data_IF_340762026273
#
_entry.id   IF_340762026273
#
_cell.length_a   1.000
_cell.length_b   1.000
_cell.length_c   1.000
_cell.angle_alpha   90.00
_cell.angle_beta   90.00
_cell.angle_gamma   90.00
#
_symmetry.space_group_name_H-M   'P 1'
#
loop_
_entity.id
_entity.type
_entity.pdbx_description
1 polymer ?
#
# COMPACT_ATOMS: atom_id res chain seq x y z
N UNK A 1 -32.23 12.02 -74.42
CA UNK A 1 -31.53 12.69 -75.97
C UNK A 1 -30.97 13.99 -75.12
N UNK A 2 -29.51 14.40 -75.07
CA UNK A 2 -29.08 15.18 -75.45
C UNK A 2 -29.13 16.19 -74.04
N UNK A 3 -27.82 16.60 -73.28
CA UNK A 3 -26.75 17.14 -73.24
C UNK A 3 -27.06 18.87 -73.63
N UNK A 4 -26.10 19.41 -72.13
CA UNK A 4 -25.20 20.43 -72.85
C UNK A 4 -25.43 22.14 -72.98
N UNK A 5 -24.78 22.87 -72.39
CA UNK A 5 -24.22 23.64 -71.27
C UNK A 5 -24.19 25.02 -71.78
N UNK A 6 -23.58 25.64 -70.57
CA UNK A 6 -22.83 27.08 -70.83
C UNK A 6 -24.21 28.64 -70.34
N UNK A 7 -23.41 29.33 -70.26
CA UNK A 7 -22.59 30.26 -69.16
C UNK A 7 -22.79 31.87 -69.58
N UNK A 8 -22.35 32.91 -68.41
CA UNK A 8 -22.78 34.06 -68.65
C UNK A 8 -23.13 34.92 -67.39
N UNK A 9 -23.00 35.01 -65.61
CA UNK A 9 -22.25 36.52 -65.88
C UNK A 9 -23.41 37.82 -65.54
N UNK A 10 -23.92 37.82 -64.27
CA UNK A 10 -24.00 39.35 -64.44
C UNK A 10 -23.50 39.27 -62.61
N UNK A 11 -22.83 40.29 -62.83
CA UNK A 11 -22.28 40.87 -61.53
C UNK A 11 -23.00 42.22 -61.07
N UNK A 12 -23.71 42.25 -60.02
CA UNK A 12 -23.25 43.29 -59.26
C UNK A 12 -23.64 43.25 -57.75
N UNK A 13 -23.46 43.64 -56.76
CA UNK A 13 -23.34 43.82 -55.45
C UNK A 13 -24.37 43.91 -54.37
N UNK A 14 -25.00 43.06 -53.10
CA UNK A 14 -25.39 43.56 -52.09
C UNK A 14 -25.78 42.75 -51.43
N UNK A 15 -25.17 43.31 -49.72
CA UNK A 15 -25.13 43.22 -49.12
C UNK A 15 -26.03 41.70 -48.00
N UNK A 16 -25.44 40.87 -47.23
CA UNK A 16 -26.36 40.71 -46.23
C UNK A 16 -25.30 39.13 -45.32
N UNK A 17 -24.53 39.72 -44.56
CA UNK A 17 -24.41 38.90 -43.04
C UNK A 17 -23.86 37.30 -43.22
N UNK A 18 -22.98 36.58 -43.61
CA UNK A 18 -22.87 35.30 -42.49
C UNK A 18 -21.50 35.71 -42.00
N UNK A 19 -21.79 36.01 -40.59
CA UNK A 19 -20.51 36.04 -39.75
C UNK A 19 -19.44 34.47 -39.51
N UNK A 20 -18.81 34.11 -40.09
CA UNK A 20 -17.76 32.59 -39.57
C UNK A 20 -17.02 33.61 -38.95
N UNK A 21 -16.91 33.59 -37.56
CA UNK A 21 -15.62 33.33 -37.01
C UNK A 21 -14.64 33.09 -36.29
N UNK A 22 -13.89 32.89 -37.93
CA UNK A 22 -12.57 32.10 -37.89
C UNK A 22 -11.21 32.78 -37.68
N UNK A 23 -10.97 33.27 -36.28
CA UNK A 23 -9.48 33.73 -35.99
C UNK A 23 -8.48 32.92 -35.60
N UNK A 24 -8.07 31.94 -36.46
CA UNK A 24 -6.90 31.51 -35.90
C UNK A 24 -5.82 31.78 -36.70
N UNK A 25 -4.95 33.00 -36.33
CA UNK A 25 -3.68 33.49 -37.30
C UNK A 25 -3.00 34.46 -36.60
N UNK A 26 -3.03 34.52 -35.37
CA UNK A 26 -2.06 35.08 -34.26
C UNK A 26 -1.67 34.47 -33.09
N UNK A 27 -1.09 33.40 -33.61
CA UNK A 27 0.43 32.51 -33.11
C UNK A 27 1.37 32.40 -33.63
N UNK A 28 1.77 33.07 -34.71
CA UNK A 28 2.82 32.95 -35.14
C UNK A 28 4.17 34.06 -35.63
N UNK A 29 3.63 35.13 -34.73
CA UNK A 29 4.25 36.03 -34.77
C UNK A 29 4.72 36.25 -33.49
N UNK A 30 6.03 35.71 -32.83
CA UNK A 30 6.22 35.90 -31.45
C UNK A 30 6.50 37.56 -30.93
N UNK A 31 5.86 38.01 -29.79
CA UNK A 31 6.48 39.03 -29.16
C UNK A 31 6.42 38.15 -27.47
N UNK A 32 7.31 38.71 -26.77
CA UNK A 32 7.88 38.23 -25.15
C UNK A 32 6.57 39.53 -24.79
N UNK A 33 5.66 38.64 -23.88
CA UNK A 33 4.91 39.12 -22.80
C UNK A 33 4.70 38.08 -21.58
N UNK A 34 5.14 38.16 -20.80
CA UNK A 34 5.38 38.00 -19.48
C UNK A 34 4.16 37.27 -18.79
N UNK A 35 3.39 37.15 -19.67
CA UNK A 35 1.61 36.26 -18.82
C UNK A 35 2.21 35.49 -17.78
N UNK A 36 2.29 35.68 -16.54
CA UNK A 36 1.78 35.31 -15.26
C UNK A 36 0.37 34.76 -15.83
N UNK A 37 0.76 33.44 -15.64
CA UNK A 37 -1.00 32.71 -15.75
C UNK A 37 -1.36 32.77 -14.82
N UNK A 38 -2.43 33.87 -14.49
CA UNK A 38 -3.37 33.86 -13.25
C UNK A 38 -3.91 32.38 -12.59
N UNK A 39 -3.79 32.25 -11.29
CA UNK A 39 -4.07 30.80 -11.12
C UNK A 39 -4.88 31.02 -10.66
N UNK A 40 -6.19 30.89 -11.20
CA UNK A 40 -7.42 30.51 -10.60
C UNK A 40 -7.79 29.90 -9.08
N UNK A 41 -7.84 30.78 -8.45
CA UNK A 41 -8.09 30.35 -7.00
C UNK A 41 -8.91 29.38 -7.07
N UNK A 42 -9.45 27.79 -7.54
CA UNK A 42 -10.26 27.11 -7.62
C UNK A 42 -9.82 26.64 -5.84
N UNK A 43 -11.08 26.47 -5.73
CA UNK A 43 -11.01 25.87 -3.76
C UNK A 43 -10.09 24.32 -3.86
N UNK A 44 -9.40 24.13 -3.31
CA UNK A 44 -8.82 22.59 -3.47
C UNK A 44 -9.19 21.85 -3.03
N UNK A 45 -8.91 20.53 -4.32
CA UNK A 45 -9.66 19.21 -3.88
C UNK A 45 -9.49 18.65 -2.92
N UNK A 46 -10.70 18.78 -1.43
CA UNK A 46 -10.34 17.43 -0.76
C UNK A 46 -11.17 15.94 -0.56
N UNK A 47 -9.99 15.24 -0.39
CA UNK A 47 -10.38 13.52 -0.13
C UNK A 47 -10.49 13.30 1.19
N UNK A 48 -11.67 12.61 1.47
CA UNK A 48 -11.23 12.05 2.92
C UNK A 48 -11.03 10.83 3.30
N UNK A 49 -10.51 10.42 4.29
CA UNK A 49 -9.91 9.21 4.45
C UNK A 49 -9.95 8.72 6.07
N UNK A 50 -10.73 7.07 5.88
CA UNK A 50 -11.14 6.65 7.10
C UNK A 50 -10.34 5.71 7.00
N UNK A 51 -9.41 5.26 7.90
CA UNK A 51 -8.16 3.97 7.83
C UNK A 51 -8.75 2.57 9.02
N UNK A 52 -8.83 1.40 8.51
CA UNK A 52 -8.79 0.58 10.14
C UNK A 52 -7.65 1.16 10.73
N UNK A 53 -7.64 1.36 12.28
CA UNK A 53 -6.43 1.81 12.91
C UNK A 53 -5.74 0.48 13.51
N UNK A 54 -6.47 -0.36 13.71
CA UNK A 54 -5.61 -1.89 13.73
C UNK A 54 -4.91 -2.42 12.49
N UNK A 55 -4.90 -1.85 11.03
CA UNK A 55 -3.73 -2.25 10.20
C UNK A 55 -2.54 -2.14 10.46
N UNK A 56 -1.79 -3.00 10.71
CA UNK A 56 -0.09 -2.48 10.85
C UNK A 56 0.26 -2.16 9.76
N UNK A 57 -0.14 -1.76 8.84
CA UNK A 57 -0.08 -0.79 7.50
C UNK A 57 -0.55 0.06 6.92
N UNK A 58 -0.98 0.69 7.54
CA UNK A 58 -1.86 1.94 7.34
C UNK A 58 -1.50 3.06 7.21
N UNK A 59 -0.14 3.37 7.47
CA UNK A 59 1.22 4.52 7.54
C UNK A 59 1.89 4.05 5.78
N UNK A 60 1.27 3.35 5.37
CA UNK A 60 2.19 2.47 3.75
C UNK A 60 0.97 3.04 2.78
N UNK A 61 -0.36 2.81 3.60
CA UNK A 61 -1.48 2.96 2.94
C UNK A 61 -1.39 4.64 2.57
N UNK A 62 -1.42 4.90 3.75
CA UNK A 62 -1.51 6.73 3.80
C UNK A 62 -0.51 7.38 2.99
N UNK A 63 0.91 6.68 2.59
CA UNK A 63 1.80 7.01 2.22
C UNK A 63 2.03 7.01 0.68
N UNK A 64 1.27 6.29 0.28
CA UNK A 64 0.51 5.91 -0.96
C UNK A 64 -0.08 6.87 -1.84
N UNK A 65 -1.23 7.04 -0.87
CA UNK A 65 -2.15 8.29 -1.35
C UNK A 65 -1.57 9.84 -1.29
N UNK A 66 -0.51 9.93 0.18
CA UNK A 66 -0.16 11.36 0.07
C UNK A 66 0.55 11.92 -0.75
N UNK A 67 1.47 10.79 -1.28
CA UNK A 67 2.70 10.94 -2.47
C UNK A 67 1.94 11.64 -4.07
N UNK A 68 0.71 10.56 -4.39
CA UNK A 68 0.14 11.55 -5.15
C UNK A 68 -0.38 12.82 -5.06
N UNK A 69 -1.45 12.70 -3.95
CA UNK A 69 -2.12 14.14 -3.61
C UNK A 69 -0.98 15.05 -3.45
N UNK A 70 0.14 14.94 -3.13
CA UNK A 70 1.10 16.32 -2.86
C UNK A 70 1.87 17.03 -4.10
N UNK A 71 1.27 15.45 -5.46
CA UNK A 71 1.80 15.66 -6.92
C UNK A 71 0.55 16.67 -7.50
N UNK A 72 -0.29 16.46 -7.26
CA UNK A 72 -1.60 16.99 -8.19
C UNK A 72 -2.11 18.46 -7.48
N UNK A 73 -1.48 18.33 -5.84
CA UNK A 73 -2.06 19.57 -4.84
C UNK A 73 -3.06 19.46 -4.22
N UNK A 74 -3.90 18.23 -4.20
CA UNK A 74 -4.69 17.78 -3.44
C UNK A 74 -4.76 17.74 -1.85
N UNK A 75 -5.34 18.34 -1.30
CA UNK A 75 -6.20 17.88 0.40
C UNK A 75 -6.30 16.58 0.78
N UNK A 76 -5.16 16.02 1.24
CA UNK A 76 -5.98 14.70 2.13
C UNK A 76 -6.50 14.86 3.24
N UNK A 77 -7.65 15.04 3.99
CA UNK A 77 -8.04 14.88 5.16
C UNK A 77 -8.32 13.58 6.03
N UNK A 78 -7.48 12.58 6.74
CA UNK A 78 -7.63 11.83 7.82
C UNK A 78 -8.81 11.64 8.61
N UNK A 79 -9.98 11.00 9.02
CA UNK A 79 -10.88 11.18 9.88
C UNK A 79 -10.34 10.44 10.65
N UNK A 80 -10.16 10.83 11.80
CA UNK A 80 -10.27 10.09 13.53
C UNK A 80 -10.91 9.66 13.67
N UNK A 81 -10.74 7.96 14.47
CA UNK A 81 -12.00 6.98 14.66
C UNK A 81 -12.85 7.74 15.80
N UNK A 82 -12.36 8.25 16.43
CA UNK A 82 -13.50 9.28 17.44
C UNK A 82 -13.56 10.79 16.94
N UNK A 83 -13.77 11.21 15.31
CA UNK A 83 -14.01 12.52 15.14
C UNK A 83 -15.88 12.44 15.53
N UNK A 84 -16.22 13.38 15.91
CA UNK A 84 -17.86 13.90 16.62
C UNK A 84 -17.97 13.97 15.30
N UNK A 85 -19.39 14.06 15.10
CA UNK A 85 -19.82 13.93 14.21
C UNK A 85 -20.97 15.08 14.43
N UNK A 86 -21.25 15.63 15.68
CA UNK A 86 -22.12 16.23 15.89
C UNK A 86 -22.65 18.03 16.00
N UNK A 87 -20.89 18.88 15.51
CA UNK A 87 -21.19 20.05 15.32
C UNK A 87 -20.70 20.70 13.04
N UNK A 88 -19.14 20.12 13.04
CA UNK A 88 -19.36 20.23 11.32
C UNK A 88 -18.88 19.04 11.21
N UNK A 89 -19.10 18.79 9.50
CA UNK A 89 -19.25 17.25 9.32
C UNK A 89 -17.76 17.14 8.93
N UNK A 90 -17.46 16.00 9.40
CA UNK A 90 -16.07 15.53 9.30
C UNK A 90 -15.40 15.20 7.81
N UNK A 91 -16.47 14.97 7.11
CA UNK A 91 -16.39 15.33 5.35
C UNK A 91 -16.85 16.19 5.17
N UNK A 92 -16.50 17.62 5.61
CA UNK A 92 -17.26 19.18 4.90
C UNK A 92 -16.04 19.07 3.77
N UNK A 93 -16.23 19.53 2.61
CA UNK A 93 -15.78 20.10 1.63
C UNK A 93 -15.17 18.96 0.89
N UNK A 94 -15.60 17.37 1.33
CA UNK A 94 -14.63 16.54 0.93
C UNK A 94 -15.24 16.31 -0.70
N UNK A 95 -14.56 15.60 -1.44
CA UNK A 95 -14.99 15.29 -2.80
C UNK A 95 -15.18 13.93 -2.71
N UNK A 96 -15.05 12.80 -2.49
CA UNK A 96 -15.06 11.08 -2.09
C UNK A 96 -14.28 11.37 -0.29
N UNK A 97 -15.56 10.15 0.20
CA UNK A 97 -14.73 9.44 1.32
C UNK A 97 -13.82 7.99 0.83
N UNK A 98 -12.35 7.65 1.18
CA UNK A 98 -11.62 6.87 1.00
C UNK A 98 -11.56 5.81 2.47
N UNK A 99 -12.50 4.97 2.35
CA UNK A 99 -12.95 3.56 3.38
C UNK A 99 -12.71 2.69 3.29
N UNK A 100 -11.69 2.62 4.52
CA UNK A 100 -11.39 0.95 5.12
C UNK A 100 -11.84 0.34 5.94
N UNK A 101 -11.97 1.52 7.46
CA UNK A 101 -12.29 1.14 8.55
C UNK A 101 -12.49 1.79 9.52
N UNK A 102 -12.93 1.99 10.68
CA UNK A 102 -12.68 3.20 11.71
C UNK A 102 -13.47 3.86 11.87
N UNK A 103 -14.35 5.00 11.82
CA UNK A 103 -15.40 5.82 12.70
C UNK A 103 -16.64 5.20 11.56
N UNK A 104 -17.55 4.24 11.69
CA UNK A 104 -18.43 3.95 11.18
C UNK A 104 -19.70 5.12 11.12
N UNK A 105 -19.86 5.48 12.17
CA UNK A 105 -21.06 6.68 11.96
C UNK A 105 -20.39 7.45 10.26
N UNK A 106 -19.77 7.60 10.05
CA UNK A 106 -18.57 8.70 8.77
C UNK A 106 -19.65 7.92 7.89
N UNK A 107 -19.91 6.70 7.25
CA UNK A 107 -20.96 6.29 6.23
C UNK A 107 -22.25 6.70 6.18
N UNK A 108 -22.87 6.64 7.54
CA UNK A 108 -24.35 7.25 7.84
C UNK A 108 -24.06 9.32 7.25
N UNK A 109 -23.36 10.13 7.33
CA UNK A 109 -22.73 10.91 7.38
C UNK A 109 -22.52 11.48 6.04
N UNK A 110 -21.53 10.47 5.22
CA UNK A 110 -21.48 10.16 3.96
C UNK A 110 -23.12 10.11 3.03
N UNK A 111 -23.61 9.24 3.54
CA UNK A 111 -24.98 9.12 2.66
C UNK A 111 -26.15 10.38 2.61
N UNK A 112 -25.63 10.99 3.51
CA UNK A 112 -26.18 12.50 4.13
C UNK A 112 -25.67 13.82 3.31
N UNK A 113 -24.54 13.58 3.43
CA UNK A 113 -23.99 14.82 2.45
C UNK A 113 -23.64 14.39 1.00
N UNK A 114 -24.21 13.20 0.74
CA UNK A 114 -24.51 12.37 -0.57
C UNK A 114 -22.72 12.22 -1.39
N UNK A 115 -21.67 12.34 -0.82
CA UNK A 115 -20.45 12.03 -1.11
C UNK A 115 -20.20 10.67 -1.06
N UNK A 116 -19.67 10.43 -2.82
CA UNK A 116 -19.18 9.43 -2.70
C UNK A 116 -18.35 8.44 -2.15
N UNK A 117 -18.57 6.87 -1.17
CA UNK A 117 -17.35 6.21 -1.05
C UNK A 117 -16.64 5.03 -1.83
N UNK A 118 -14.97 5.51 -1.77
CA UNK A 118 -14.17 4.18 -2.14
C UNK A 118 -14.25 3.37 -1.16
N UNK A 119 -14.48 1.65 -1.39
CA UNK A 119 -13.86 0.83 -0.25
C UNK A 119 -12.59 0.58 -0.65
N UNK A 120 -12.24 0.17 0.30
CA UNK A 120 -10.67 -0.03 0.65
C UNK A 120 -10.46 -1.36 1.54
N UNK A 121 -9.96 -2.56 0.85
CA UNK A 121 -10.00 -3.80 1.67
C UNK A 121 -11.14 -4.50 2.04
N UNK A 122 -12.01 -3.41 2.81
CA UNK A 122 -13.48 -4.24 3.55
C UNK A 122 -14.53 -3.19 2.60
N UNK A 123 -15.20 -4.21 2.18
CA UNK A 123 -16.82 -3.40 2.14
C UNK A 123 -17.30 -2.11 3.42
N UNK A 124 -18.16 -1.70 3.07
CA UNK A 124 -18.74 -1.04 4.76
C UNK A 124 -19.60 -1.57 4.75
N UNK A 125 -20.48 -1.21 5.93
CA UNK A 125 -21.70 -1.75 6.09
C UNK A 125 -22.51 -0.86 5.60
N UNK A 126 -23.66 -1.51 4.79
CA UNK A 126 -25.02 -0.19 4.78
C UNK A 126 -24.77 0.94 3.89
N UNK A 127 -23.74 1.02 2.91
CA UNK A 127 -23.36 1.85 1.93
C UNK A 127 -23.33 0.93 0.96
N UNK A 128 -23.41 1.60 -0.27
CA UNK A 128 -22.41 0.74 -1.83
C UNK A 128 -21.49 1.80 -2.40
N UNK A 129 -20.77 0.92 -1.94
CA UNK A 129 -19.45 1.77 -2.74
C UNK A 129 -18.96 1.92 -4.30
N UNK A 130 -18.79 3.18 -4.39
CA UNK A 130 -18.62 3.26 -6.07
C UNK A 130 -17.47 2.33 -7.15
N UNK A 131 -16.91 1.59 -5.70
CA UNK A 131 -15.68 0.63 -6.46
C UNK A 131 -15.04 0.22 -4.98
N UNK A 132 -14.47 -0.94 -5.09
CA UNK A 132 -13.11 -1.11 -4.16
C UNK A 132 -12.33 -1.65 -4.34
N UNK A 133 -10.80 -1.08 -3.74
CA UNK A 133 -9.70 -2.08 -3.82
C UNK A 133 -9.15 -2.71 -2.89
N UNK A 134 -8.29 -4.01 -3.12
CA UNK A 134 -8.49 -4.69 -2.05
C UNK A 134 -7.43 -5.57 -2.39
N UNK A 135 -6.40 -6.73 -1.91
CA UNK A 135 -5.88 -7.30 -2.61
C UNK A 135 -6.45 -8.91 -2.38
N UNK A 136 -5.39 -9.61 -3.86
CA UNK A 136 -5.82 -10.59 -3.78
C UNK A 136 -5.52 -11.89 -2.71
N UNK A 137 -7.29 -12.17 -1.89
CA UNK A 137 -7.16 -12.53 -0.74
C UNK A 137 -7.14 -13.82 -1.06
N UNK A 138 -7.45 -14.71 -1.97
CA UNK A 138 -7.69 -15.63 -2.17
C UNK A 138 -6.41 -16.56 -2.38
N UNK A 139 -5.61 -15.26 -2.94
CA UNK A 139 -4.01 -15.72 -3.07
C UNK A 139 -3.28 -15.29 -2.39
N UNK A 140 -3.29 -14.32 -1.55
CA UNK A 140 -2.87 -14.26 0.13
C UNK A 140 -3.01 -15.77 0.80
N UNK A 141 -3.97 -16.25 0.75
CA UNK A 141 -3.97 -17.64 1.42
C UNK A 141 -3.43 -18.96 0.83
N UNK A 142 -3.56 -18.88 -0.25
CA UNK A 142 -2.84 -19.34 -1.52
C UNK A 142 -1.45 -19.89 -1.16
N UNK A 143 -0.44 -18.64 -1.19
CA UNK A 143 1.34 -18.11 -0.94
C UNK A 143 1.47 -18.27 0.57
N UNK A 144 0.74 -17.81 1.58
CA UNK A 144 0.27 -18.66 2.80
C UNK A 144 1.12 -20.17 3.46
N UNK A 145 -0.37 -20.74 2.35
CA UNK A 145 -0.07 -22.46 2.43
C UNK A 145 1.43 -22.88 1.87
N UNK A 146 1.28 -22.18 0.79
CA UNK A 146 2.57 -22.75 -0.42
C UNK A 146 4.07 -22.45 0.37
N UNK A 147 3.98 -21.01 1.16
CA UNK A 147 5.06 -21.14 2.05
C UNK A 147 5.46 -21.96 2.71
N UNK A 148 4.33 -22.13 3.78
CA UNK A 148 4.50 -23.26 5.00
C UNK A 148 4.97 -24.71 4.48
N UNK A 149 4.35 -25.09 3.51
CA UNK A 149 4.80 -26.42 2.85
C UNK A 149 5.73 -26.76 2.21
N UNK A 150 6.37 -25.48 2.19
CA UNK A 150 7.68 -25.38 1.48
C UNK A 150 8.75 -26.22 2.66
N UNK A 151 8.34 -25.85 3.94
CA UNK A 151 9.22 -26.46 4.89
C UNK A 151 8.25 -27.61 5.73
N UNK A 152 7.06 -27.64 5.17
CA UNK A 152 6.49 -28.90 6.46
C UNK A 152 5.74 -29.48 5.22
N UNK A 153 5.98 -31.06 5.09
CA UNK A 153 5.32 -31.58 4.28
C UNK A 153 3.99 -32.99 4.74
N UNK A 154 4.04 -32.77 6.43
CA UNK A 154 3.52 -33.73 7.32
C UNK A 154 3.40 -33.14 8.78
N UNK A 155 2.29 -33.54 9.25
CA UNK A 155 2.06 -32.95 10.79
C UNK A 155 1.13 -32.66 10.66
N UNK A 156 1.37 -31.68 11.85
CA UNK A 156 0.14 -30.89 12.38
C UNK A 156 0.00 -29.33 12.07
N UNK A 157 -0.93 -29.44 11.50
CA UNK A 157 -0.93 -27.17 11.00
C UNK A 157 -2.04 -26.67 11.91
N UNK A 158 -1.94 -25.63 12.72
CA UNK A 158 -3.00 -24.84 13.17
C UNK A 158 -3.06 -23.56 12.06
N UNK A 159 -4.44 -23.16 11.99
CA UNK A 159 -4.73 -21.86 11.48
C UNK A 159 -5.15 -21.31 12.57
N UNK A 160 -4.65 -20.23 12.65
CA UNK A 160 -5.02 -18.78 13.41
C UNK A 160 -5.86 -17.72 12.55
N UNK A 161 -7.17 -18.12 12.52
CA UNK A 161 -8.04 -17.24 11.80
C UNK A 161 -8.55 -16.24 12.78
N UNK A 162 -8.88 -15.31 12.00
CA UNK A 162 -8.99 -13.49 12.48
C UNK A 162 -11.17 -13.49 12.40
N UNK A 163 -11.03 -12.35 12.66
CA UNK A 163 -12.61 -12.03 12.52
C UNK A 163 -12.95 -12.10 11.45
N UNK A 164 -14.10 -13.11 11.17
CA UNK A 164 -14.91 -13.92 10.27
C UNK A 164 -15.80 -12.48 9.32
N UNK A 165 -15.92 -11.15 9.79
CA UNK A 165 -15.92 -9.97 9.30
C UNK A 165 -15.25 -9.01 8.32
N UNK A 166 -13.20 -9.35 8.53
CA UNK A 166 -12.80 -9.15 8.07
C UNK A 166 -13.14 -9.08 6.51
N UNK A 167 -13.18 -8.09 5.86
CA UNK A 167 -12.53 -8.77 4.25
C UNK A 167 -11.04 -9.56 3.86
N UNK A 168 -11.95 -10.40 3.13
CA UNK A 168 -10.83 -10.94 2.77
C UNK A 168 -10.79 -12.62 3.52
N UNK A 169 -11.57 -12.94 4.62
CA UNK A 169 -11.56 -13.74 5.46
C UNK A 169 -12.22 -15.13 4.88
N UNK A 170 -12.76 -15.37 4.22
CA UNK A 170 -13.40 -16.52 3.31
C UNK A 170 -12.48 -16.94 2.54
N UNK A 171 -12.17 -15.35 1.31
CA UNK A 171 -11.32 -16.20 0.06
C UNK A 171 -9.90 -16.48 0.72
N UNK A 172 -9.41 -16.02 2.35
CA UNK A 172 -8.08 -16.68 2.37
C UNK A 172 -8.23 -18.32 3.31
N UNK A 173 -9.30 -18.39 3.77
CA UNK A 173 -9.65 -19.88 4.57
C UNK A 173 -9.80 -20.61 2.89
N UNK A 174 -10.07 -20.06 2.07
CA UNK A 174 -10.46 -20.78 0.39
C UNK A 174 -8.83 -21.60 0.17
N UNK A 175 -7.96 -19.88 -0.07
CA UNK A 175 -6.59 -20.29 -0.66
C UNK A 175 -5.69 -20.99 0.11
N UNK A 176 -6.12 -21.26 1.67
CA UNK A 176 -5.15 -22.07 2.60
C UNK A 176 -5.65 -23.43 2.39
N UNK A 177 -7.23 -23.97 2.41
CA UNK A 177 -7.10 -25.21 1.82
C UNK A 177 -7.00 -25.52 0.38
N UNK A 178 -6.98 -24.86 -0.41
CA UNK A 178 -6.71 -25.01 -1.61
C UNK A 178 -5.03 -25.82 -2.38
N UNK A 179 -4.45 -25.23 -1.04
CA UNK A 179 -3.34 -26.06 -1.38
C UNK A 179 -2.65 -26.87 -0.08
N UNK A 180 -3.24 -26.66 0.84
CA UNK A 180 -3.09 -27.64 2.25
C UNK A 180 -3.95 -29.12 2.18
N UNK A 181 -4.86 -29.46 1.13
CA UNK A 181 -5.45 -30.81 0.78
C UNK A 181 -4.81 -31.05 -0.33
N UNK A 182 -3.92 -30.68 -0.52
CA UNK A 182 -3.09 -31.29 -1.45
C UNK A 182 -1.99 -32.49 -0.44
N UNK A 183 -1.73 -32.22 0.41
CA UNK A 183 -0.56 -33.09 1.22
C UNK A 183 -1.82 -33.77 2.58
N UNK A 184 -1.41 -35.20 1.70
CA UNK A 184 -2.12 -36.28 2.27
C UNK A 184 -1.86 -36.28 3.89
N UNK A 185 -0.77 -36.33 3.98
CA UNK A 185 0.00 -36.46 5.68
C UNK A 185 0.25 -35.10 6.56
N UNK A 186 -0.39 -34.19 6.31
CA UNK A 186 -1.12 -33.10 6.97
C UNK A 186 -2.29 -32.68 7.27
N UNK A 187 -2.53 -32.69 9.13
CA UNK A 187 -3.68 -32.44 9.40
C UNK A 187 -3.53 -31.08 9.64
N UNK A 188 -5.28 -30.54 9.94
CA UNK A 188 -5.15 -29.29 10.17
C UNK A 188 -5.96 -28.85 11.09
N UNK A 189 -5.45 -27.91 12.25
CA UNK A 189 -6.59 -27.59 13.36
C UNK A 189 -7.21 -26.49 12.99
N UNK A 190 -8.56 -25.45 13.06
CA UNK A 190 -8.40 -24.13 13.28
C UNK A 190 -9.05 -23.94 14.20
N UNK A 191 -7.95 -22.56 14.53
CA UNK A 191 -8.46 -21.62 16.13
C UNK A 191 -8.99 -20.33 15.41
N UNK A 192 -9.96 -20.22 15.54
CA UNK A 192 -11.01 -19.35 15.23
C UNK A 192 -10.71 -18.12 16.51
N UNK A 193 -10.61 -16.55 16.25
CA UNK A 193 -10.51 -15.70 16.95
C UNK A 193 -11.09 -14.41 16.66
N UNK A 194 -12.85 -13.95 16.58
CA UNK A 194 -13.15 -13.18 16.44
C UNK A 194 -13.02 -12.05 17.63
N UNK A 195 -13.43 -10.79 16.50
CA UNK A 195 -13.13 -9.53 17.43
C UNK A 195 -13.45 -9.85 19.38
N UNK A 196 -11.97 -9.37 19.79
CA UNK A 196 -12.25 -9.16 21.55
C UNK A 196 -11.84 -10.36 21.81
N UNK A 197 -11.32 -11.93 20.80
CA UNK A 197 -11.35 -13.02 21.71
C UNK A 197 -10.05 -13.15 21.42
N UNK A 198 -8.99 -12.52 21.20
CA UNK A 198 -7.96 -12.77 21.46
C UNK A 198 -6.80 -13.39 22.14
N UNK A 199 -7.16 -13.19 23.53
CA UNK A 199 -6.73 -13.70 24.50
C UNK A 199 -7.41 -15.18 24.70
N UNK A 200 -8.46 -15.64 24.46
CA UNK A 200 -9.10 -16.62 24.05
C UNK A 200 -8.13 -17.92 22.27
N UNK A 201 -7.58 -16.99 21.95
CA UNK A 201 -7.22 -17.66 20.73
C UNK A 201 -5.79 -18.33 20.79
N UNK A 202 -4.77 -17.34 22.12
CA UNK A 202 -4.05 -17.04 22.63
C UNK A 202 -3.61 -18.30 23.56
N UNK A 203 -4.70 -18.61 24.06
CA UNK A 203 -5.12 -19.86 25.65
C UNK A 203 -4.96 -21.04 24.59
N UNK A 204 -6.00 -20.92 24.02
CA UNK A 204 -6.59 -22.20 23.04
C UNK A 204 -5.00 -22.77 22.35
N UNK A 205 -3.93 -21.99 21.38
CA UNK A 205 -2.79 -22.33 21.00
C UNK A 205 -2.37 -22.76 21.73
N UNK A 206 -1.68 -22.25 22.93
CA UNK A 206 -1.09 -23.33 23.74
C UNK A 206 -1.09 -23.87 24.49
N UNK A 207 -2.68 -24.43 25.09
CA UNK A 207 -3.12 -25.72 25.22
C UNK A 207 -3.10 -26.83 24.20
N UNK A 208 -3.64 -26.70 22.75
CA UNK A 208 -3.45 -26.97 21.81
C UNK A 208 -1.74 -27.69 21.86
N UNK A 209 -0.76 -26.99 21.71
CA UNK A 209 0.51 -27.11 21.55
C UNK A 209 0.93 -28.36 22.40
N UNK A 210 0.67 -27.87 23.92
CA UNK A 210 0.63 -28.61 24.75
C UNK A 210 0.28 -29.88 25.16
N UNK A 211 -1.10 -30.35 24.18
CA UNK A 211 -1.42 -31.60 23.96
C UNK A 211 -1.35 -32.81 22.85
N UNK A 212 -0.33 -31.90 22.14
CA UNK A 212 0.08 -32.40 20.80
C UNK A 212 1.54 -32.39 20.98
N UNK A 213 2.25 -32.39 22.09
CA UNK A 213 4.27 -32.73 21.69
C UNK A 213 4.82 -33.07 20.45
N UNK A 214 5.24 -32.10 20.04
CA UNK A 214 5.88 -32.54 18.53
C UNK A 214 5.21 -33.02 17.22
N UNK A 215 3.83 -32.28 17.64
CA UNK A 215 2.74 -32.90 16.34
C UNK A 215 2.66 -31.74 15.25
N UNK A 216 2.84 -30.66 16.68
CA UNK A 216 2.19 -29.23 15.32
C UNK A 216 3.82 -28.77 14.97
N UNK A 217 3.55 -28.76 13.39
CA UNK A 217 5.16 -28.74 12.68
C UNK A 217 4.67 -27.10 12.08
N UNK A 218 3.56 -26.60 11.92
CA UNK A 218 3.27 -25.22 11.11
C UNK A 218 2.44 -24.40 11.91
N UNK A 219 2.21 -23.16 11.99
CA UNK A 219 1.47 -22.53 11.98
C UNK A 219 0.70 -21.20 10.89
N UNK A 220 -0.86 -21.36 10.35
CA UNK A 220 -0.43 -19.97 9.66
C UNK A 220 -1.51 -19.12 10.38
N UNK A 221 -1.19 -17.99 10.48
CA UNK A 221 -1.67 -16.64 11.10
C UNK A 221 -2.04 -15.66 10.19
N UNK A 222 -3.28 -15.56 9.91
CA UNK A 222 -4.20 -14.43 9.39
C UNK A 222 -3.94 -13.30 9.49
N UNK A 223 -3.22 -12.37 10.53
CA UNK A 223 -3.00 -11.26 10.80
C UNK A 223 -2.22 -11.18 11.67
N UNK A 224 -1.41 -9.80 11.88
CA UNK A 224 -0.07 -9.44 12.32
C UNK A 224 -0.32 -10.21 13.87
N UNK A 225 -1.47 -9.49 14.87
CA UNK A 225 -1.47 -9.76 16.50
C UNK A 225 -1.38 -10.95 16.46
N UNK A 226 -2.48 -12.04 15.63
CA UNK A 226 -1.88 -13.47 15.68
C UNK A 226 -0.92 -14.33 15.57
N UNK A 227 0.04 -13.61 14.78
CA UNK A 227 1.34 -14.16 14.09
C UNK A 227 1.96 -13.81 15.21
N UNK A 228 2.22 -12.53 16.26
CA UNK A 228 2.51 -12.36 17.56
C UNK A 228 2.60 -12.65 18.57
N UNK A 229 1.15 -13.07 19.01
CA UNK A 229 0.61 -14.40 19.84
C UNK A 229 1.13 -15.54 19.45
N UNK A 230 1.51 -16.32 18.58
CA UNK A 230 1.64 -17.36 18.18
C UNK A 230 2.81 -17.57 18.15
N UNK A 231 3.92 -16.57 18.16
CA UNK A 231 5.01 -16.39 18.12
C UNK A 231 5.87 -16.25 19.44
N UNK A 232 5.11 -15.59 20.71
CA UNK A 232 5.08 -15.71 21.94
C UNK A 232 4.89 -17.13 22.96
N UNK A 233 3.76 -17.50 22.61
CA UNK A 233 3.21 -18.84 22.80
C UNK A 233 4.58 -19.97 22.34
N UNK A 234 4.97 -19.83 21.07
CA UNK A 234 5.84 -20.87 20.70
C UNK A 234 7.45 -20.44 21.15
N UNK A 235 7.88 -19.11 21.37
CA UNK A 235 8.94 -18.82 22.59
C UNK A 235 8.47 -19.56 24.05
N UNK A 236 7.09 -18.96 24.42
CA UNK A 236 7.68 -19.80 26.07
C UNK A 236 7.41 -21.12 26.03
N UNK A 237 7.37 -21.72 25.19
CA UNK A 237 7.21 -23.25 24.68
C UNK A 237 8.69 -23.93 24.30
N UNK A 238 9.42 -22.80 23.91
CA UNK A 238 10.75 -23.30 23.34
C UNK A 238 10.82 -23.93 22.09
N UNK A 239 9.92 -23.95 21.42
CA UNK A 239 9.32 -23.99 19.77
C UNK A 239 9.30 -22.94 18.43
N UNK A 240 9.71 -21.72 19.15
CA UNK A 240 9.87 -20.90 18.06
C UNK A 240 10.68 -21.26 17.09
N UNK A 241 12.03 -21.74 16.91
CA UNK A 241 12.65 -22.63 15.83
C UNK A 241 12.50 -23.99 15.34
N UNK A 242 11.44 -24.49 16.18
CA UNK A 242 10.58 -25.56 15.55
C UNK A 242 9.61 -26.16 14.61
N UNK A 243 8.84 -25.10 15.25
CA UNK A 243 7.47 -24.67 14.83
C UNK A 243 7.39 -23.66 13.15
N UNK A 244 7.19 -24.17 12.32
CA UNK A 244 7.13 -22.58 11.30
C UNK A 244 5.90 -22.20 11.17
N UNK A 245 6.02 -20.66 11.43
CA UNK A 245 5.08 -19.75 11.18
C UNK A 245 5.06 -19.12 10.26
N UNK A 246 4.01 -18.79 9.55
CA UNK A 246 3.49 -18.05 8.69
C UNK A 246 2.51 -16.99 9.13
N UNK A 247 2.87 -15.55 8.43
CA UNK A 247 1.55 -14.43 8.09
C UNK A 247 2.16 -13.26 8.98
N UNK A 248 0.88 -12.23 9.47
CA UNK A 248 1.58 -11.57 10.42
C UNK A 248 1.86 -10.14 9.11
N UNK A 249 1.17 -10.25 7.94
CA UNK A 249 0.75 -9.10 6.60
C UNK A 249 1.82 -7.90 6.57
N UNK A 250 3.07 -8.78 6.47
CA UNK A 250 4.71 -8.13 6.62
C UNK A 250 4.69 -6.79 7.11
N UNK A 251 3.48 -6.62 8.44
CA UNK A 251 4.02 -5.89 9.06
C UNK A 251 5.83 -5.54 9.18
N UNK A 252 6.13 -4.65 9.54
CA UNK A 252 7.80 -4.21 10.26
C UNK A 252 7.66 -5.19 11.67
N UNK A 253 7.10 -5.54 12.39
CA UNK A 253 6.86 -6.46 13.18
C UNK A 253 7.23 -8.03 13.23
N UNK A 254 7.03 -8.46 11.91
CA UNK A 254 6.65 -9.81 11.22
C UNK A 254 7.98 -9.40 10.48
N UNK A 255 8.24 -8.72 9.82
CA UNK A 255 9.37 -8.19 9.36
C UNK A 255 10.82 -9.25 10.37
N UNK A 256 10.67 -7.92 11.34
CA UNK A 256 11.76 -8.23 12.29
C UNK A 256 11.60 -9.60 12.90
N UNK A 257 10.62 -9.95 13.16
CA UNK A 257 10.39 -11.61 14.03
C UNK A 257 11.49 -12.51 12.83
N UNK A 258 11.13 -12.29 11.56
CA UNK A 258 11.51 -13.24 10.18
C UNK A 258 12.82 -12.90 10.11
N UNK A 259 13.79 -12.03 10.28
CA UNK A 259 14.72 -11.40 10.48
C UNK A 259 16.12 -12.05 11.63
N UNK A 260 15.03 -12.55 12.74
CA UNK A 260 15.41 -12.82 13.99
C UNK A 260 14.92 -14.68 13.92
N UNK A 261 14.56 -14.78 13.00
CA UNK A 261 14.17 -16.27 12.34
C UNK A 261 13.57 -17.03 13.36
N UNK A 262 12.16 -16.59 14.30
CA UNK A 262 11.18 -16.56 14.85
C UNK A 262 9.94 -16.78 13.83
N UNK A 263 10.01 -16.38 13.00
CA UNK A 263 9.03 -16.48 11.78
C UNK A 263 9.79 -16.69 10.87
N UNK A 264 8.65 -17.64 9.72
CA UNK A 264 9.56 -18.13 8.60
C UNK A 264 9.00 -17.64 6.90
N UNK A 265 8.25 -16.84 6.86
CA UNK A 265 7.59 -16.25 5.94
C UNK A 265 6.08 -15.54 6.36
N UNK A 266 6.26 -14.41 5.16
CA UNK A 266 4.78 -13.83 5.40
C UNK A 266 4.38 -13.53 3.87
N UNK A 267 3.47 -12.86 3.89
CA UNK A 267 2.72 -12.07 2.67
C UNK A 267 2.56 -10.52 2.27
N UNK A 268 3.28 -10.08 1.52
CA UNK A 268 2.90 -8.47 1.60
C UNK A 268 1.61 -8.41 0.67
N UNK A 269 1.23 -7.42 1.44
CA UNK A 269 -0.58 -7.15 0.44
C UNK A 269 -0.42 -6.46 -0.38
N UNK A 270 0.99 -5.58 -0.86
CA UNK A 270 0.84 -4.49 -1.35
C UNK A 270 0.64 -2.62 -0.64
N UNK A 271 0.12 -2.57 0.10
CA UNK A 271 -0.38 -1.93 1.47
C UNK A 271 0.28 -0.41 0.41
N UNK A 272 1.28 0.42 -0.05
CA UNK A 272 1.22 1.14 -0.56
C UNK A 272 0.48 1.42 -1.83
N UNK A 273 0.71 0.42 -3.11
CA UNK A 273 -0.10 0.49 -4.25
C UNK A 273 -1.77 0.29 -4.08
N UNK A 274 -2.20 0.08 -2.63
CA UNK A 274 -3.36 0.24 -2.40
C UNK A 274 -3.27 1.42 -1.75
N UNK A 275 -2.91 1.97 -1.42
CA UNK A 275 -2.69 3.92 -1.33
C UNK A 275 -2.98 4.30 -2.65
N UNK A 276 -2.00 4.00 -3.58
CA UNK A 276 -2.03 4.71 -4.55
C UNK A 276 -2.75 4.31 -5.93
N UNK A 277 -3.80 3.06 -5.61
CA UNK A 277 -4.90 3.07 -6.54
C UNK A 277 -5.91 3.35 -5.94
N UNK A 278 -6.28 3.56 -4.74
CA UNK A 278 -7.12 4.34 -3.85
C UNK A 278 -7.52 5.40 -4.37
N UNK A 279 -6.53 6.31 -4.13
CA UNK A 279 -5.62 7.96 -4.75
C UNK A 279 -6.30 8.12 -6.19
N UNK A 280 -6.23 7.02 -6.85
CA UNK A 280 -6.15 6.98 -8.65
C UNK A 280 -7.53 7.06 -8.67
N UNK A 281 -8.42 6.14 -8.83
CA UNK A 281 -9.83 6.10 -8.50
C UNK A 281 -10.73 6.79 -7.93
N UNK A 282 -10.01 7.53 -6.94
CA UNK A 282 -10.74 8.65 -6.17
C UNK A 282 -10.76 10.00 -6.81
N UNK A 283 -10.03 10.49 -7.69
CA UNK A 283 -9.36 11.53 -8.93
C UNK A 283 -10.46 10.78 -9.67
N UNK A 284 -10.30 9.48 -10.47
CA UNK A 284 -11.51 9.48 -11.34
C UNK A 284 -12.97 9.75 -11.04
N UNK A 285 -13.31 8.71 -9.80
CA UNK A 285 -14.57 9.42 -9.56
C UNK A 285 -15.07 10.60 -9.23
N UNK A 286 -14.11 11.35 -8.85
CA UNK A 286 -14.36 12.67 -8.53
C UNK A 286 -14.62 13.81 -9.84
N UNK A 287 -14.00 13.02 -11.07
CA UNK A 287 -13.72 13.57 -12.31
C UNK A 287 -15.10 12.90 -13.20
N UNK A 288 -16.11 12.06 -12.47
CA UNK A 288 -16.79 11.14 -13.32
C UNK A 288 -15.91 10.62 -14.50
N UNK A 289 -14.82 9.95 -14.56
CA UNK A 289 -14.38 9.15 -15.63
C UNK A 289 -14.64 7.95 -15.16
N UNK A 290 -14.45 6.89 -16.16
CA UNK A 290 -14.87 5.33 -15.77
C UNK A 290 -13.78 4.86 -15.11
N UNK A 291 -14.17 4.24 -14.07
CA UNK A 291 -12.81 3.32 -13.96
C UNK A 291 -12.55 2.12 -14.71
N UNK A 292 -11.23 1.66 -14.96
CA UNK A 292 -10.72 0.58 -15.27
C UNK A 292 -10.78 -0.60 -14.79
N UNK A 293 -11.83 -1.30 -14.76
CA UNK A 293 -12.89 -2.67 -14.49
C UNK A 293 -12.45 -3.77 -15.13
N UNK A 294 -11.56 -4.65 -14.53
CA UNK A 294 -11.36 -6.20 -15.27
C UNK A 294 -12.06 -7.10 -14.18
N UNK A 295 -12.84 -6.77 -13.20
CA UNK A 295 -13.39 -7.43 -12.07
C UNK A 295 -13.76 -7.01 -11.06
N UNK A 296 -15.02 -7.44 -10.61
CA UNK A 296 -15.92 -7.30 -9.36
C UNK A 296 -16.23 -8.08 -8.41
N UNK A 297 -16.85 -7.73 -7.00
CA UNK A 297 -16.91 -8.14 -6.14
C UNK A 297 -19.25 -8.04 -6.21
N UNK A 298 -19.17 -9.30 -5.74
CA UNK A 298 -20.78 -9.84 -5.51
C UNK A 298 -20.98 -9.51 -4.12
N UNK A 299 -22.21 -8.71 -3.37
CA UNK A 299 -22.32 -8.50 -2.11
C UNK A 299 -23.57 -8.42 -2.39
N UNK A 300 -24.33 -8.34 -0.99
CA UNK A 300 -25.72 -7.37 -0.41
C UNK A 300 -25.76 -6.36 -0.98
N UNK A 301 -25.23 -5.33 -1.54
CA UNK A 301 -24.94 -4.24 -1.85
C UNK A 301 -25.14 -3.96 -3.35
N UNK A 302 -25.22 -5.85 -4.66
CA UNK A 302 -25.23 -5.89 -5.51
C UNK A 302 -23.62 -6.49 -5.83
N UNK A 303 -23.66 -6.12 -6.74
CA UNK A 303 -22.11 -5.71 -7.94
C UNK A 303 -21.08 -4.37 -7.64
N UNK A 304 -20.35 -4.80 -7.22
CA UNK A 304 -19.05 -3.85 -7.24
C UNK A 304 -17.99 -3.81 -8.12
N UNK A 305 -17.64 -2.72 -8.64
CA UNK A 305 -15.90 -2.74 -9.45
C UNK A 305 -14.90 -3.29 -8.37
N UNK A 306 -13.87 -3.80 -8.83
CA UNK A 306 -12.97 -4.28 -7.82
C UNK A 306 -11.47 -4.20 -8.71
N UNK A 307 -10.91 -3.73 -8.07
CA UNK A 307 -9.19 -3.30 -8.42
C UNK A 307 -8.31 -4.27 -7.38
N UNK A 308 -8.23 -5.56 -8.02
CA UNK A 308 -7.61 -6.34 -7.29
C UNK A 308 -5.99 -6.52 -7.37
N UNK A 309 -5.37 -6.23 -6.49
CA UNK A 309 -3.87 -5.81 -5.99
C UNK A 309 -2.90 -6.85 -5.90
N UNK A 310 -2.27 -7.53 -6.62
CA UNK A 310 -1.26 -8.76 -6.60
C UNK A 310 -0.33 -8.68 -5.63
N UNK A 311 -0.11 -10.01 -4.40
CA UNK A 311 0.29 -10.27 -3.56
C UNK A 311 1.36 -11.20 -3.85
N UNK A 312 2.55 -10.97 -2.77
CA UNK A 312 3.88 -11.12 -3.08
C UNK A 312 3.76 -12.37 -1.55
N UNK A 313 4.75 -13.11 -1.72
CA UNK A 313 5.51 -13.87 -0.48
C UNK A 313 7.01 -12.78 0.01
N UNK A 314 6.62 -13.26 1.13
CA UNK A 314 8.13 -12.97 1.60
C UNK A 314 8.56 -13.57 2.40
N UNK A 315 9.79 -14.14 2.09
CA UNK A 315 11.02 -15.28 2.48
C UNK A 315 12.05 -14.57 2.71
N UNK A 316 13.42 -15.37 3.74
CA UNK A 316 14.45 -14.94 3.68
C UNK A 316 15.15 -14.71 2.26
N UNK A 317 14.92 -15.23 1.18
CA UNK A 317 15.67 -14.79 0.21
C UNK A 317 15.30 -13.39 -0.20
N UNK A 318 13.54 -13.20 -0.24
CA UNK A 318 13.41 -11.18 -0.69
C UNK A 318 13.53 -10.53 0.50
N UNK A 319 13.35 -10.97 1.75
CA UNK A 319 13.16 -10.03 2.96
C UNK A 319 13.49 -8.46 3.32
N UNK A 320 14.78 -8.42 3.07
CA UNK A 320 15.77 -7.47 2.60
C UNK A 320 15.38 -6.14 1.99
N UNK A 321 14.93 -6.84 0.59
CA UNK A 321 14.45 -5.94 -0.11
C UNK A 321 12.89 -5.44 0.41
N UNK A 322 12.15 -5.99 0.64
CA UNK A 322 10.75 -5.28 1.43
C UNK A 322 11.02 -4.68 2.48
N UNK A 323 11.57 -5.39 3.69
CA UNK A 323 11.97 -4.45 5.00
C UNK A 323 12.61 -3.34 4.82
N UNK A 324 13.38 -3.19 3.89
CA UNK A 324 14.25 -1.33 3.00
C UNK A 324 13.24 -0.87 2.60
N UNK A 325 12.38 -1.22 1.87
CA UNK A 325 11.53 -0.68 1.02
C UNK A 325 10.47 -0.06 2.13
N UNK A 326 10.37 -0.74 3.21
CA UNK A 326 8.81 -1.07 4.07
C UNK A 326 9.50 0.21 4.94
N UNK A 327 11.10 0.31 5.56
CA UNK A 327 11.71 1.27 6.47
C UNK A 327 11.76 2.66 5.68
N UNK A 328 12.21 2.60 4.49
CA UNK A 328 12.19 4.10 3.49
C UNK A 328 11.22 4.74 3.38
N UNK A 329 9.64 3.92 3.01
CA UNK A 329 8.87 4.38 3.14
C UNK A 329 8.13 4.93 4.23
N UNK A 330 8.61 4.32 5.41
CA UNK A 330 7.60 5.10 6.56
C UNK A 330 8.41 6.21 7.16
N UNK A 331 9.93 6.15 7.22
CA UNK A 331 10.65 7.41 7.33
C UNK A 331 10.23 8.57 7.03
N UNK A 332 10.22 8.48 5.58
CA UNK A 332 9.71 9.41 4.97
C UNK A 332 8.21 9.68 5.22
N UNK A 333 7.25 8.72 5.42
CA UNK A 333 6.16 8.98 5.76
C UNK A 333 6.04 10.08 7.25
N UNK A 334 7.58 9.92 8.52
CA UNK A 334 7.09 10.30 9.68
C UNK A 334 7.74 11.95 9.50
N UNK A 335 8.95 11.91 8.09
CA UNK A 335 9.46 13.36 8.00
C UNK A 335 8.07 13.92 7.52
N UNK A 336 7.56 13.45 6.56
CA UNK A 336 6.74 14.52 5.63
C UNK A 336 5.23 15.01 7.17
N UNK A 337 5.44 14.34 7.74
CA UNK A 337 4.50 14.55 9.08
C UNK A 337 5.04 15.59 9.98
N UNK A 338 6.28 15.67 10.54
CA UNK A 338 7.28 16.30 10.92
C UNK A 338 7.40 17.56 10.43
N UNK A 339 7.30 17.88 8.64
CA UNK A 339 7.52 18.85 8.10
C UNK A 339 5.88 19.65 8.41
N UNK A 340 4.64 19.24 8.41
CA UNK A 340 3.70 19.79 8.54
C UNK A 340 3.14 20.17 9.58
N UNK A 341 3.53 19.04 10.72
CA UNK A 341 3.31 19.68 12.06
C UNK A 341 3.79 21.28 12.36
N UNK A 342 5.31 21.26 11.64
CA UNK A 342 5.78 22.51 11.61
C UNK A 342 5.51 23.66 11.21
N UNK A 343 5.17 23.52 9.76
CA UNK A 343 4.53 23.96 9.31
C UNK A 343 2.90 24.51 10.00
N UNK A 344 2.55 24.17 10.92
CA UNK A 344 0.67 24.54 11.27
C UNK A 344 1.40 25.39 12.44
N UNK A 345 2.44 24.83 13.09
CA UNK A 345 3.13 25.41 14.30
C UNK A 345 3.74 26.91 13.68
N UNK A 346 4.23 27.16 12.27
CA UNK A 346 4.89 28.60 12.02
C UNK A 346 3.44 29.51 11.75
N UNK A 347 2.36 28.75 11.04
CA UNK A 347 1.05 28.90 10.62
C UNK A 347 0.50 29.53 12.06
N UNK A 348 0.52 29.30 13.42
CA UNK A 348 -0.12 29.31 14.65
C UNK A 348 0.33 30.63 14.80
N UNK A 349 1.54 30.48 15.14
CA UNK A 349 3.06 31.79 15.33
C UNK A 349 2.19 32.80 14.59
N UNK A 350 2.33 32.99 13.07
CA UNK A 350 1.93 34.20 12.46
C UNK A 350 0.85 34.28 12.52
N UNK A 351 -0.09 34.16 12.67
CA UNK A 351 -1.08 34.47 13.41
C UNK A 351 -1.72 34.95 14.64
N UNK A 352 -0.91 34.77 15.20
CA UNK A 352 -0.34 35.47 16.91
C UNK A 352 0.32 36.77 16.43
N UNK A 353 1.67 37.32 15.62
CA UNK A 353 2.04 38.49 15.36
C UNK A 353 1.04 39.24 14.63
N UNK A 354 -0.15 38.95 14.24
CA UNK A 354 -0.80 40.00 13.59
C UNK A 354 -1.95 40.41 15.15
N UNK A 355 -1.46 40.39 15.91
CA UNK A 355 -2.61 40.93 16.71
C UNK A 355 -1.59 41.00 18.69
N UNK A 356 -0.33 41.49 17.82
CA UNK A 356 0.12 42.65 19.30
C UNK A 356 0.83 43.68 18.75
N UNK A 357 0.50 44.81 18.33
CA UNK A 357 1.25 46.48 18.98
C UNK A 357 0.46 47.04 19.76
N UNK A 358 0.81 46.71 20.91
CA UNK A 358 0.18 47.59 22.17
C UNK A 358 0.88 47.12 23.61
N UNK A 359 1.89 47.41 24.10
CA UNK A 359 2.28 47.48 25.39
C UNK A 359 3.32 46.89 25.84
N UNK A 360 3.98 47.71 26.42
CA UNK A 360 5.54 47.61 27.23
C UNK A 360 6.02 46.71 28.33
N UNK A 361 7.44 46.57 28.17
CA UNK A 361 8.05 46.15 29.20
C UNK A 361 7.34 45.95 31.05
N UNK A 362 8.17 44.60 31.41
CA UNK A 362 8.72 44.30 32.20
C UNK A 362 9.73 43.21 32.64
N UNK A 363 10.80 43.38 32.45
CA UNK A 363 12.05 42.55 33.04
C UNK A 363 11.69 42.09 34.10
N UNK A 364 11.78 40.68 34.72
CA UNK A 364 12.65 39.97 35.69
C UNK A 364 13.29 38.75 35.70
N UNK A 365 14.79 38.98 35.95
CA UNK A 365 15.77 38.22 35.76
C UNK A 365 15.43 37.23 37.53
N UNK A 366 15.63 35.96 37.33
CA UNK A 366 16.64 35.10 38.12
C UNK A 366 16.86 34.16 37.55
N UNK A 367 18.52 33.69 37.86
CA UNK A 367 18.73 32.48 37.45
C UNK A 367 18.71 31.74 38.00
N UNK A 368 18.91 30.16 37.74
CA UNK A 368 19.84 29.25 38.31
C UNK A 368 20.26 28.02 37.52
N UNK A 369 21.79 27.93 37.92
CA UNK A 369 22.49 27.34 36.89
C UNK A 369 22.24 25.85 37.42
N UNK A 370 22.39 24.62 36.84
CA UNK A 370 22.52 23.24 37.00
C UNK A 370 23.50 22.65 35.58
N UNK A 371 24.69 22.21 36.00
CA UNK A 371 25.16 21.73 35.09
C UNK A 371 25.25 20.37 35.11
N UNK A 372 25.09 19.40 33.89
CA UNK A 372 25.61 18.00 33.81
C UNK A 372 25.54 17.25 32.37
N UNK A 373 26.22 17.46 31.55
CA UNK A 373 27.07 16.49 30.54
C UNK A 373 26.78 15.45 30.68
N UNK A 374 27.15 15.17 28.98
CA UNK A 374 26.80 13.66 28.34
C UNK A 374 25.95 12.69 28.83
N UNK A 375 25.87 11.77 27.13
CA UNK A 375 27.19 11.67 26.09
C UNK A 375 26.25 10.91 25.05
N UNK A 376 26.35 11.57 23.80
CA UNK A 376 25.61 10.56 22.32
C UNK A 376 27.29 9.84 21.81
N UNK A 377 26.79 8.36 21.97
CA UNK A 377 27.26 7.87 20.68
C UNK A 377 26.69 7.55 19.70
N UNK A 378 27.56 7.90 18.28
CA UNK A 378 27.91 7.51 17.10
C UNK A 378 28.16 6.30 16.82
N UNK A 379 27.22 5.60 16.07
CA UNK A 379 28.20 3.72 15.88
C UNK A 379 27.38 3.86 14.49
N UNK A 380 28.62 4.34 13.50
CA UNK A 380 28.37 3.21 12.50
C UNK A 380 28.95 2.14 11.78
N UNK A 381 28.08 1.17 11.46
CA UNK A 381 28.23 0.22 11.27
C UNK A 381 28.39 -0.33 9.28
N UNK A 382 29.09 -0.38 8.45
CA UNK A 382 29.43 -0.34 7.27
C UNK A 382 28.65 -1.75 7.38
N UNK A 383 27.34 -1.77 6.19
CA UNK A 383 26.68 -2.63 5.73
C UNK A 383 27.94 -3.00 4.08
N UNK A 384 27.94 -4.38 3.71
CA UNK A 384 28.33 -4.84 2.39
C UNK A 384 27.40 -5.03 1.67
N UNK A 385 27.24 -4.65 0.28
CA UNK A 385 26.26 -4.42 -0.88
C UNK A 385 26.75 -5.72 -1.40
N UNK A 386 25.43 -6.41 -1.87
CA UNK A 386 25.67 -7.46 -3.31
C UNK A 386 24.05 -7.65 -3.93
N UNK A 387 23.19 -6.97 -4.63
CA UNK A 387 22.55 -7.41 -5.47
C UNK A 387 22.61 -7.49 -6.83
N UNK A 388 24.00 -7.33 -7.60
CA UNK A 388 24.32 -6.80 -8.96
C UNK A 388 23.42 -8.20 -9.58
N UNK A 389 22.57 -7.07 -10.82
CA UNK A 389 22.52 -8.11 -12.21
C UNK A 389 23.79 -8.56 -12.77
N UNK A 390 23.67 -9.52 -13.33
CA UNK A 390 25.24 -10.64 -14.02
C UNK A 390 25.45 -9.54 -15.11
N UNK A 391 26.58 -9.38 -15.26
CA UNK A 391 27.53 -8.92 -16.48
C UNK A 391 27.39 -9.65 -17.45
N UNK A 392 27.24 -8.56 -18.37
CA UNK A 392 26.15 -8.43 -19.75
C UNK A 392 25.15 -8.71 -20.42
N UNK A 393 24.29 -8.59 -18.91
CA UNK A 393 22.57 -8.66 -19.36
C UNK A 393 21.98 -7.42 -19.81
N UNK A 394 21.96 -7.60 -21.85
CA UNK A 394 21.29 -6.98 -22.44
C UNK A 394 19.65 -6.29 -22.20
N UNK A 395 18.88 -7.19 -21.61
CA UNK A 395 17.72 -7.00 -21.91
C UNK A 395 17.51 -7.96 -20.56
N UNK A 396 16.21 -7.76 -20.04
CA UNK A 396 15.42 -8.51 -19.12
C UNK A 396 14.06 -8.01 -19.64
N UNK A 397 13.10 -9.76 -19.68
CA UNK A 397 11.73 -9.57 -19.69
C UNK A 397 11.23 -10.95 -18.91
N UNK A 398 10.15 -10.12 -17.91
CA UNK A 398 9.15 -10.61 -17.01
C UNK A 398 8.37 -11.07 -17.92
N UNK A 399 7.82 -12.71 -17.90
CA UNK A 399 6.34 -12.91 -18.15
C UNK A 399 5.67 -13.87 -17.08
N UNK A 400 4.06 -13.19 -17.17
CA UNK A 400 3.22 -13.45 -15.89
C UNK A 400 2.34 -13.94 -17.15
N UNK A 401 2.03 -15.04 -16.71
CA UNK A 401 1.25 -15.67 -17.24
C UNK A 401 -0.46 -16.01 -15.97
N UNK A 402 -1.51 -15.59 -16.28
CA UNK A 402 -2.67 -16.14 -15.18
C UNK A 402 -3.61 -16.80 -16.14
N UNK A 403 -4.01 -18.14 -15.33
CA UNK A 403 -4.96 -18.65 -16.29
C UNK A 403 -6.38 -18.72 -14.92
N UNK A 404 -7.54 -18.21 -15.12
CA UNK A 404 -8.44 -18.28 -14.42
C UNK A 404 -9.45 -19.44 -14.92
N UNK A 405 -10.24 -20.44 -14.31
CA UNK A 405 -10.95 -21.46 -14.93
C UNK A 405 -11.60 -20.92 -13.86
N UNK A 406 -13.30 -20.84 -14.10
CA UNK A 406 -14.43 -20.52 -13.57
C UNK A 406 -15.85 -22.04 -13.97
N UNK A 407 -15.94 -22.78 -12.66
CA UNK A 407 -16.62 -23.45 -12.79
C UNK A 407 -18.45 -23.17 -12.27
N UNK A 408 -19.35 -23.62 -13.51
CA UNK A 408 -20.04 -22.93 -13.02
C UNK A 408 -20.89 -24.39 -12.55
N UNK A 409 -21.95 -25.00 -11.30
CA UNK A 409 -22.30 -26.12 -10.39
C UNK A 409 -23.90 -25.44 -10.49
N UNK A 410 -24.54 -27.11 -10.49
CA UNK A 410 -25.85 -26.68 -9.94
C UNK A 410 -25.97 -27.11 -9.01
N UNK A 411 -27.29 -27.30 -8.87
CA UNK A 411 -27.78 -26.87 -7.43
C UNK A 411 -27.35 -28.36 -6.51
N UNK A 412 -26.95 -29.39 -7.05
CA UNK A 412 -26.53 -30.56 -6.26
C UNK A 412 -24.53 -30.56 -6.15
N UNK A 413 -24.27 -29.42 -6.76
CA UNK A 413 -22.85 -29.25 -7.04
C UNK A 413 -21.97 -29.70 -8.11
N UNK A 414 -22.68 -30.37 -8.97
CA UNK A 414 -22.09 -30.80 -10.20
C UNK A 414 -21.71 -29.71 -11.53
N UNK A 415 -20.76 -29.98 -11.47
CA UNK A 415 -19.66 -29.02 -12.83
C UNK A 415 -20.89 -29.00 -13.84
N UNK A 416 -21.61 -27.93 -14.87
CA UNK A 416 -22.53 -28.08 -15.46
C UNK A 416 -21.94 -26.79 -16.60
N UNK A 417 -21.09 -26.22 -16.27
CA UNK A 417 -19.77 -25.00 -17.48
C UNK A 417 -18.58 -24.98 -16.85
N UNK A 418 -17.46 -24.72 -17.52
CA UNK A 418 -16.21 -24.14 -17.43
C UNK A 418 -16.42 -23.28 -18.42
N UNK A 419 -15.60 -22.42 -17.83
CA UNK A 419 -15.11 -20.90 -18.45
C UNK A 419 -13.48 -20.76 -18.28
N UNK A 420 -12.47 -20.60 -19.26
CA UNK A 420 -11.38 -20.57 -19.09
C UNK A 420 -10.71 -19.26 -19.68
N UNK A 421 -10.28 -18.20 -18.64
CA UNK A 421 -9.42 -17.22 -19.37
C UNK A 421 -8.29 -17.33 -19.00
N UNK A 422 -7.38 -17.00 -20.14
CA UNK A 422 -5.86 -16.89 -19.86
C UNK A 422 -5.64 -15.44 -20.22
N UNK A 423 -4.93 -15.28 -19.53
CA UNK A 423 -4.06 -13.51 -19.74
C UNK A 423 -2.36 -13.89 -19.78
N UNK A 424 -1.97 -13.06 -20.48
CA UNK A 424 -0.26 -13.12 -20.95
C UNK A 424 -0.06 -11.60 -20.71
N UNK A 425 1.23 -11.16 -19.62
CA UNK A 425 1.62 -9.90 -19.73
C UNK A 425 2.74 -10.22 -19.84
N UNK A 426 3.57 -9.34 -20.87
CA UNK A 426 4.68 -9.33 -20.95
C UNK A 426 5.78 -7.85 -20.78
N UNK A 427 6.26 -7.90 -19.67
CA UNK A 427 6.95 -6.40 -19.37
C UNK A 427 8.30 -6.66 -20.02
N UNK A 428 9.18 -5.43 -19.92
CA UNK A 428 10.44 -5.17 -20.35
C UNK A 428 10.67 -4.38 -20.06
N UNK A 429 11.64 -4.59 -19.31
CA UNK A 429 12.40 -3.53 -18.30
C UNK A 429 13.49 -2.50 -19.51
N UNK A 430 12.96 -0.99 -19.64
CA UNK A 430 13.92 -0.72 -20.75
C UNK A 430 15.51 -0.61 -20.40
N UNK A 431 16.28 -0.46 -21.02
CA UNK A 431 17.81 -0.43 -21.14
C UNK A 431 18.34 0.45 -20.25
N UNK A 432 17.47 1.86 -20.05
CA UNK A 432 18.05 2.95 -19.25
C UNK A 432 17.98 3.23 -17.74
N UNK A 433 16.93 2.03 -17.64
CA UNK A 433 16.75 1.61 -16.11
C UNK A 433 17.78 0.86 -15.39
N UNK A 434 18.56 -0.15 -16.37
CA UNK A 434 19.83 -1.17 -16.32
C UNK A 434 20.65 -0.13 -15.71
N UNK A 435 21.44 1.07 -15.74
CA UNK A 435 22.42 1.46 -15.86
C UNK A 435 22.44 2.57 -14.85
N UNK A 436 21.35 2.60 -14.19
CA UNK A 436 20.75 3.47 -12.68
C UNK A 436 21.34 2.67 -11.46
N UNK A 437 21.65 1.63 -11.54
CA UNK A 437 22.80 0.40 -10.99
C UNK A 437 24.36 0.15 -10.85
N UNK A 438 24.88 1.01 -11.74
CA UNK A 438 25.98 0.50 -12.12
C UNK A 438 27.17 1.67 -11.57
N UNK A 439 26.23 3.25 -11.68
CA UNK A 439 26.98 4.00 -10.81
C UNK A 439 26.41 5.01 -10.04
N UNK A 440 27.60 4.41 -9.02
CA UNK A 440 27.17 5.11 -7.44
C UNK A 440 28.75 4.79 -7.51
N UNK A 441 29.12 6.52 -6.89
CA UNK A 441 30.77 6.40 -6.80
C UNK A 441 31.57 6.26 -5.19
N UNK A 442 32.44 5.10 -5.55
CA UNK A 442 33.53 4.61 -4.40
C UNK A 442 34.32 5.94 -3.67
N UNK A 443 33.79 6.30 -2.71
CA UNK A 443 34.76 7.53 -2.04
C UNK A 443 36.22 6.69 -1.51
N UNK A 444 37.20 7.40 -1.52
CA UNK A 444 38.54 7.14 -1.66
C UNK A 444 38.91 7.08 -0.33
N UNK A 445 39.68 5.90 0.57
CA UNK A 445 40.24 5.77 1.70
C UNK A 445 41.64 5.15 1.46
N UNK A 446 42.24 6.80 1.83
CA UNK A 446 43.77 6.68 2.20
C UNK A 446 44.35 6.10 3.09
N UNK A 447 45.19 4.76 3.44
CA UNK A 447 46.24 4.98 4.52
C UNK A 447 47.28 4.61 3.87
N UNK A 448 48.27 4.97 3.79
CA UNK A 448 49.37 4.79 3.79
C UNK A 448 49.42 3.74 4.76
N UNK A 449 50.21 2.86 4.44
CA UNK A 449 51.16 2.28 5.93
C UNK A 449 52.56 1.02 4.81
N UNK A 450 53.49 2.06 4.35
CA UNK A 450 55.24 1.53 4.36
C UNK A 450 55.88 2.10 4.96
N UNK A 451 56.18 0.51 6.14
CA UNK A 451 56.98 0.77 6.85
C UNK A 451 57.82 -0.71 6.87
N UNK A 452 59.22 -1.14 6.26
CA UNK A 452 60.13 -2.29 6.38
C UNK A 452 59.95 -3.33 5.73
N UNK A 453 60.44 -3.92 5.21
CA UNK A 453 62.23 -4.15 5.00
C UNK A 453 62.41 -4.95 3.92
N UNK A 454 62.87 -4.22 2.68
CA UNK A 454 63.83 -4.95 1.96
C UNK A 454 64.76 -5.80 2.58
N UNK A 455 65.12 -7.56 2.24
CA UNK A 455 66.20 -7.46 1.01
C UNK A 455 66.76 -8.52 0.73
N UNK A 456 67.17 -8.54 -0.55
CA UNK A 456 67.74 -9.85 -1.18
C UNK A 456 67.05 -11.15 -1.62
N UNK A 457 67.11 -11.20 -3.24
CA UNK A 457 67.90 -12.33 -4.08
C UNK A 457 68.19 -13.72 -3.70
N UNK A 458 67.97 -14.14 -4.90
CA UNK A 458 68.74 -15.26 -5.10
C UNK A 458 68.13 -16.96 -4.87
N UNK A 459 68.28 -17.50 -5.34
CA UNK A 459 68.59 -19.09 -6.23
C UNK A 459 67.70 -19.79 -5.66
N UNK A 460 66.99 -20.85 -6.39
CA UNK A 460 66.22 -22.49 -6.13
C UNK A 460 64.88 -22.49 -6.04
#
# INVERSE_FOLDING_TARGET
MSRRVRLLLIVFSLCLSLTITGCGLQGLLGNKSKNSSKKTSGSQTIIAVSLNEDDPNKLLISKGIDDLAKKENVKVKYIDKNASTTEESPLKDAKILIYQGGNESILQKSQSDKIPVLALTQLPAGVKPEGIITPDQEKVGELMAQTLVSKVTEGQIIVLQGDPTEGGFQERLAGNRAVLTKYPKITVQSIPSPSGSESVAKAALADFIQKNPGKVQGILAHTEKLAAQANEVLKQAQLDKKVVLIGGQASVSSLDRMVSGTQAGDIDTSPYLQGVNAYQWAQKIIKKEPLEVTESITSDQGEIPAKVIPVKAVTPENIAVVQKSYTKTLKNAEQDKKQKEAQTEKASQSKNQSKDQGGDKKSQDQGQSGNKQGSASDSQGKSKDSSAVPAGVEKVTERIKTETTREYLDAQGKVVGTEKTANEQVKTVPPEMLKQQTEQPKAAGSSEDQGKKADKEKQQ
#
